data_IF_385379323945
#
_entry.id   IF_385379323945
#
_cell.length_a   1.000
_cell.length_b   1.000
_cell.length_c   1.000
_cell.angle_alpha   90.00
_cell.angle_beta   90.00
_cell.angle_gamma   90.00
#
_symmetry.space_group_name_H-M   'P 1'
#
loop_
_entity.id
_entity.type
_entity.pdbx_description
1 polymer ?
#
# COMPACT_ATOMS: atom_id res chain seq x y z
N UNK A 1 6.27 -15.17 -6.21
CA UNK A 1 5.53 -15.89 -6.84
C UNK A 1 5.36 -15.21 -8.45
N UNK A 2 5.12 -15.64 -9.69
CA UNK A 2 5.17 -15.22 -11.15
C UNK A 2 4.18 -14.38 -11.51
N UNK A 3 2.83 -14.64 -10.61
CA UNK A 3 1.27 -14.10 -10.86
C UNK A 3 1.09 -13.79 -9.56
N UNK A 4 1.40 -12.22 -9.40
CA UNK A 4 1.17 -11.52 -7.59
C UNK A 4 -0.58 -11.65 -7.52
N UNK A 5 -1.32 -12.01 -8.49
CA UNK A 5 -2.94 -11.72 -8.63
C UNK A 5 -3.17 -13.38 -7.83
N UNK A 6 -2.56 -13.82 -7.47
CA UNK A 6 -3.05 -15.29 -7.02
C UNK A 6 -2.44 -15.44 -5.97
N UNK A 7 -2.32 -14.46 -5.19
CA UNK A 7 -1.35 -14.76 -3.58
C UNK A 7 -2.55 -14.53 -2.73
N UNK A 8 -2.58 -15.72 -1.92
CA UNK A 8 -3.39 -15.66 -0.67
C UNK A 8 -4.21 -14.98 -0.22
N UNK A 9 -3.61 -13.61 -0.11
CA UNK A 9 -3.74 -12.73 0.91
C UNK A 9 -5.70 -12.12 -0.11
N UNK A 10 -5.58 -12.56 -1.61
CA UNK A 10 -6.97 -12.07 -2.34
C UNK A 10 -7.92 -13.34 -2.26
N UNK A 11 -8.07 -13.87 -0.80
CA UNK A 11 -8.65 -14.89 -0.44
C UNK A 11 -9.69 -14.77 0.96
N UNK A 12 -11.08 -15.49 1.27
CA UNK A 12 -11.46 -15.30 2.28
C UNK A 12 -10.64 -15.08 3.79
N UNK A 13 -9.24 -15.64 3.62
CA UNK A 13 -8.68 -16.14 5.23
C UNK A 13 -8.04 -14.41 4.95
N UNK A 14 -7.66 -13.90 4.39
CA UNK A 14 -7.17 -12.46 4.53
C UNK A 14 -8.28 -11.40 4.14
N UNK A 15 -8.20 -10.85 3.04
CA UNK A 15 -8.64 -9.26 2.52
C UNK A 15 -9.69 -9.78 1.50
N UNK A 16 -10.52 -11.43 1.76
CA UNK A 16 -11.77 -11.92 0.13
C UNK A 16 -10.90 -10.87 -1.02
N UNK A 17 -11.49 -11.27 -1.98
CA UNK A 17 -11.37 -11.33 -3.37
C UNK A 17 -11.12 -9.99 -4.23
N UNK A 18 -10.00 -10.58 -5.21
CA UNK A 18 -9.02 -9.11 -6.16
C UNK A 18 -9.80 -8.86 -7.06
N UNK A 19 -11.07 -9.37 -7.26
CA UNK A 19 -11.80 -8.90 -8.59
C UNK A 19 -12.83 -9.01 -8.29
N UNK A 20 -14.12 -7.72 -8.77
CA UNK A 20 -15.11 -7.19 -9.01
C UNK A 20 -15.40 -6.64 -7.55
N UNK A 21 -16.95 -6.67 -7.04
CA UNK A 21 -16.93 -6.24 -6.26
C UNK A 21 -16.77 -7.17 -4.54
N UNK A 22 -16.31 -6.94 -3.35
CA UNK A 22 -16.21 -7.12 -2.26
C UNK A 22 -17.07 -8.43 -1.79
N UNK A 23 -16.92 -9.65 -2.27
CA UNK A 23 -18.02 -10.78 -1.93
C UNK A 23 -17.11 -11.91 -0.69
N UNK A 24 -16.37 -11.38 -0.52
CA UNK A 24 -15.25 -12.77 0.44
C UNK A 24 -14.75 -12.71 1.37
N UNK A 25 -14.35 -13.25 2.52
CA UNK A 25 -13.78 -12.91 3.74
C UNK A 25 -14.36 -11.96 4.31
N UNK A 26 -13.46 -11.47 5.41
CA UNK A 26 -13.68 -10.96 6.99
C UNK A 26 -14.58 -9.19 6.54
N UNK A 27 -14.10 -9.28 5.02
CA UNK A 27 -14.77 -7.39 4.55
C UNK A 27 -16.03 -7.81 3.79
N UNK A 28 -16.49 -8.65 3.28
CA UNK A 28 -17.11 -9.00 2.30
C UNK A 28 -18.47 -7.85 2.62
N UNK A 29 -19.12 -7.28 1.61
CA UNK A 29 -19.99 -6.54 1.58
C UNK A 29 -19.96 -5.04 2.27
N UNK A 30 -18.49 -4.80 2.51
CA UNK A 30 -18.11 -3.44 3.14
C UNK A 30 -18.18 -2.33 1.71
N UNK A 31 -19.55 -1.35 2.67
CA UNK A 31 -20.09 -0.22 1.91
C UNK A 31 -18.75 1.22 2.01
N UNK A 32 -18.28 1.62 0.81
CA UNK A 32 -17.58 3.04 1.11
C UNK A 32 -19.01 4.11 0.75
N UNK A 33 -18.34 5.52 1.18
CA UNK A 33 -19.16 6.31 0.20
C UNK A 33 -19.71 6.28 -1.30
N UNK A 34 -19.03 5.65 -1.84
CA UNK A 34 -18.93 5.57 -3.48
C UNK A 34 -19.33 4.24 -3.90
N UNK A 35 -20.12 3.31 -3.15
CA UNK A 35 -20.83 1.99 -3.06
C UNK A 35 -20.06 0.89 -2.65
N UNK A 36 -20.79 0.05 -3.02
CA UNK A 36 -19.55 -1.05 -2.40
C UNK A 36 -18.13 -1.28 -2.89
N UNK A 37 -16.97 -1.51 -1.74
CA UNK A 37 -15.89 -1.95 -2.45
C UNK A 37 -15.13 -2.33 -3.20
N UNK A 38 -14.60 -1.95 -4.80
CA UNK A 38 -14.68 -3.09 -5.53
C UNK A 38 -12.89 -2.64 -5.86
N UNK A 39 -12.44 -4.08 -6.24
CA UNK A 39 -10.97 -4.09 -7.00
C UNK A 39 -10.72 -4.81 -7.99
N UNK A 40 -9.73 -4.34 -8.58
CA UNK A 40 -9.08 -5.04 -10.05
C UNK A 40 -7.44 -5.62 -10.14
N UNK A 41 -7.15 -6.08 -9.01
CA UNK A 41 -6.06 -6.79 -9.13
C UNK A 41 -5.13 -6.25 -10.43
N UNK A 42 -4.02 -6.20 -10.50
CA UNK A 42 -2.66 -6.31 -11.57
C UNK A 42 -3.17 -5.78 -12.73
N UNK A 43 -4.18 -4.60 -12.89
CA UNK A 43 -4.93 -4.19 -14.11
C UNK A 43 -3.92 -2.93 -14.54
N UNK A 44 -2.99 -2.15 -13.71
CA UNK A 44 -2.06 -1.52 -14.02
C UNK A 44 -1.13 -1.35 -12.44
N UNK A 45 -0.23 -0.53 -12.43
CA UNK A 45 0.82 -0.12 -11.30
C UNK A 45 1.41 -1.08 -11.52
N UNK A 46 2.45 -1.29 -10.26
CA UNK A 46 3.25 -1.92 -9.75
C UNK A 46 3.42 -2.17 -8.56
N UNK A 47 4.04 -3.23 -7.81
CA UNK A 47 4.04 -3.82 -6.56
C UNK A 47 5.53 -3.52 -6.45
N UNK A 48 6.14 -3.12 -4.97
CA UNK A 48 7.48 -3.07 -4.41
C UNK A 48 8.05 -4.16 -5.32
N UNK A 49 9.44 -4.21 -5.79
CA UNK A 49 10.33 -4.72 -6.50
C UNK A 49 11.08 -4.96 -5.41
N UNK A 50 11.54 -5.99 -4.54
CA UNK A 50 12.69 -6.35 -3.78
C UNK A 50 13.45 -5.55 -3.72
N UNK A 51 14.04 -5.35 -5.39
CA UNK A 51 15.91 -4.59 -5.95
C UNK A 51 15.59 -2.81 -5.60
N UNK A 52 14.15 -2.22 -5.32
CA UNK A 52 14.08 -1.52 -5.12
C UNK A 52 13.85 -0.46 -3.42
N UNK A 53 13.73 -1.59 -2.92
CA UNK A 53 13.57 -1.25 -1.30
C UNK A 53 15.21 -0.90 -0.94
N UNK A 54 16.10 -1.72 -1.06
CA UNK A 54 17.49 -1.64 -1.12
C UNK A 54 17.86 -0.48 -1.39
N UNK A 55 17.73 -0.32 -2.72
CA UNK A 55 18.43 1.09 -3.55
C UNK A 55 17.69 2.38 -2.54
N UNK A 56 16.50 2.38 -2.40
CA UNK A 56 16.07 3.32 -1.33
C UNK A 56 16.47 3.27 0.14
N UNK A 57 17.02 2.69 0.62
CA UNK A 57 17.60 2.56 2.02
C UNK A 57 19.40 2.85 1.40
N UNK A 58 19.54 2.59 0.33
CA UNK A 58 21.16 2.98 0.18
C UNK A 58 20.92 4.25 0.21
N UNK A 59 19.75 5.03 -0.47
CA UNK A 59 19.99 6.81 0.13
C UNK A 59 20.61 7.11 1.40
N UNK A 60 21.28 8.45 1.45
CA UNK A 60 21.40 9.37 2.65
C UNK A 60 20.95 10.56 2.81
N UNK A 61 19.65 11.37 2.16
CA UNK A 61 19.27 12.23 2.36
C UNK A 61 17.62 12.10 2.08
N UNK A 62 16.68 12.85 2.62
CA UNK A 62 15.30 12.55 2.38
C UNK A 62 15.05 12.90 0.28
N UNK A 63 15.62 14.41 -0.11
CA UNK A 63 15.30 14.68 -0.91
C UNK A 63 15.49 13.40 -2.42
N UNK A 64 16.57 12.54 -1.43
CA UNK A 64 16.94 11.44 -2.81
C UNK A 64 15.93 10.58 -2.89
N UNK A 65 14.89 10.27 -1.97
CA UNK A 65 13.60 9.24 -1.62
C UNK A 65 12.38 9.99 -1.76
N UNK A 66 12.26 11.24 -1.68
CA UNK A 66 11.00 11.81 -1.68
C UNK A 66 10.62 13.40 -2.16
N UNK A 67 9.70 12.91 -3.06
CA UNK A 67 9.19 14.40 -3.91
C UNK A 67 9.27 15.38 -3.69
N UNK A 68 9.86 16.88 -4.96
CA UNK A 68 9.72 16.98 -6.29
C UNK A 68 11.11 16.24 -6.49
N UNK A 69 11.74 15.71 -5.65
CA UNK A 69 13.49 15.87 -5.82
C UNK A 69 14.15 14.46 -5.76
N UNK A 70 13.35 13.44 -5.78
CA UNK A 70 13.85 12.42 -6.10
C UNK A 70 14.15 11.66 -7.56
N UNK A 71 14.57 10.76 -7.60
CA UNK A 71 14.94 10.21 -9.36
C UNK A 71 13.77 9.18 -9.36
N UNK A 72 12.90 8.96 -10.38
CA UNK A 72 11.46 8.42 -10.83
C UNK A 72 11.92 6.94 -10.29
N UNK A 73 12.38 5.74 -10.05
CA UNK A 73 12.76 4.58 -9.47
C UNK A 73 13.12 4.67 -7.95
N UNK A 74 13.52 6.19 -7.48
CA UNK A 74 14.11 6.16 -6.39
C UNK A 74 12.98 6.48 -5.11
N UNK A 75 11.92 7.29 -6.15
CA UNK A 75 11.01 8.04 -5.09
C UNK A 75 10.02 6.79 -4.27
N UNK A 76 9.99 6.90 -2.98
CA UNK A 76 8.81 6.07 -2.34
C UNK A 76 7.21 6.67 -2.60
N UNK A 77 7.00 7.74 -2.70
CA UNK A 77 5.84 8.40 -2.96
C UNK A 77 5.22 7.67 -4.61
N UNK A 78 6.42 7.43 -5.23
CA UNK A 78 6.28 6.73 -6.43
C UNK A 78 5.65 5.00 -6.44
N UNK A 79 6.44 4.48 -6.06
CA UNK A 79 6.47 3.16 -5.38
C UNK A 79 5.32 3.12 -4.59
N UNK A 80 4.75 3.11 -3.85
CA UNK A 80 3.73 3.89 -3.19
C UNK A 80 2.20 4.21 -3.90
N UNK A 81 2.45 4.72 -4.54
CA UNK A 81 1.29 4.95 -5.97
C UNK A 81 1.62 3.84 -6.97
N UNK A 82 2.58 3.70 -7.01
CA UNK A 82 2.05 2.27 -7.94
C UNK A 82 1.39 0.90 -7.39
N UNK A 83 1.04 0.99 -5.82
CA UNK A 83 0.90 -0.40 -5.51
C UNK A 83 -0.88 0.22 -5.29
N UNK A 84 -1.19 1.37 -4.90
CA UNK A 84 -2.42 1.74 -5.31
C UNK A 84 -3.19 1.61 -6.49
N UNK A 85 -2.55 2.13 -7.33
CA UNK A 85 -3.25 1.39 -9.20
C UNK A 85 -3.10 0.14 -9.19
N UNK A 86 -2.41 -0.39 -8.54
CA UNK A 86 -2.02 -2.00 -9.30
C UNK A 86 -2.73 -2.83 -8.70
N UNK A 87 -3.69 -2.49 -6.79
CA UNK A 87 -4.83 -3.06 -6.49
C UNK A 87 -6.18 -2.62 -7.27
N UNK A 88 -5.89 -1.37 -7.52
CA UNK A 88 -7.25 -0.38 -8.34
C UNK A 88 -8.46 -0.50 -7.77
N UNK A 89 -9.71 0.00 -8.71
CA UNK A 89 -11.34 0.03 -7.86
C UNK A 89 -11.01 1.06 -7.25
N UNK A 90 -11.26 0.87 -5.98
CA UNK A 90 -11.38 1.76 -4.55
C UNK A 90 -10.10 1.75 -3.85
N UNK A 91 -8.74 1.61 -4.22
CA UNK A 91 -7.77 1.74 -4.10
C UNK A 91 -7.16 2.35 -5.05
N UNK A 92 -7.15 3.38 -6.09
CA UNK A 92 -6.78 3.77 -7.00
C UNK A 92 -7.11 5.32 -6.56
N UNK A 93 -8.59 5.15 -6.02
CA UNK A 93 -9.20 6.87 -5.85
C UNK A 93 -8.19 7.53 -3.99
N UNK A 94 -7.53 8.85 -4.50
CA UNK A 94 -7.24 9.35 -3.46
C UNK A 94 -8.13 9.50 -1.91
N UNK A 95 -9.49 9.63 -2.80
CA UNK A 95 -10.60 9.56 -1.03
C UNK A 95 -11.06 8.55 -1.14
N UNK A 96 -11.30 7.39 -1.67
CA UNK A 96 -12.18 5.99 -1.26
C UNK A 96 -10.52 5.31 -1.68
N UNK A 97 -9.78 4.89 -1.13
CA UNK A 97 -8.64 4.16 -1.14
C UNK A 97 -8.58 4.38 0.60
N UNK A 98 -8.74 4.52 1.47
CA UNK A 98 -8.62 4.38 3.26
C UNK A 98 -10.22 3.41 3.74
N UNK A 99 -11.39 3.38 2.44
CA UNK A 99 -12.02 2.24 2.47
C UNK A 99 -11.91 0.77 2.30
N UNK A 100 -10.40 0.60 1.28
CA UNK A 100 -10.29 -0.48 1.23
C UNK A 100 -9.18 -1.12 2.65
N UNK A 101 -9.75 -1.87 3.36
CA UNK A 101 -9.14 -2.03 4.68
C UNK A 101 -7.04 -2.84 4.37
N UNK A 102 -7.40 -3.02 3.05
CA UNK A 102 -5.26 -2.95 2.55
C UNK A 102 -4.84 -2.22 2.16
N UNK A 103 -5.50 -0.89 2.82
CA UNK A 103 -4.57 0.74 2.48
C UNK A 103 -3.91 0.97 4.16
N UNK A 104 -4.39 0.87 4.49
CA UNK A 104 -3.69 0.65 5.94
C UNK A 104 -2.71 -0.61 6.33
N UNK A 105 -2.76 -1.55 5.86
CA UNK A 105 -1.65 -2.31 5.42
C UNK A 105 -0.22 -1.91 4.81
N UNK A 106 -0.97 -1.75 3.58
CA UNK A 106 -0.11 -0.57 2.58
C UNK A 106 0.62 0.25 2.93
N UNK A 107 0.16 1.43 3.88
CA UNK A 107 0.79 2.56 3.98
C UNK A 107 1.38 1.93 5.66
N UNK A 108 1.21 0.93 6.43
CA UNK A 108 2.22 0.13 7.26
C UNK A 108 3.33 -0.03 6.61
N UNK A 109 3.48 -0.58 5.73
CA UNK A 109 4.59 -1.38 4.49
C UNK A 109 5.54 0.10 4.14
N UNK A 110 4.71 1.27 4.14
CA UNK A 110 5.46 2.01 3.48
C UNK A 110 5.86 3.33 4.83
N UNK A 111 5.88 3.37 5.81
CA UNK A 111 6.49 3.70 6.95
C UNK A 111 7.41 2.60 7.60
N UNK A 112 7.11 1.38 7.70
CA UNK A 112 8.11 0.81 7.80
C UNK A 112 9.77 0.66 7.28
N UNK A 113 9.17 0.94 5.90
CA UNK A 113 10.59 1.24 4.79
C UNK A 113 11.24 2.75 5.37
N UNK A 114 10.15 3.76 5.09
CA UNK A 114 10.54 5.00 6.02
C UNK A 114 10.92 4.73 7.18
N UNK A 115 10.71 4.28 8.62
CA UNK A 115 11.61 4.20 9.66
C UNK A 115 12.74 3.14 9.23
N UNK A 116 13.05 2.44 8.62
CA UNK A 116 13.94 1.73 8.54
C UNK A 116 15.08 2.81 7.54
N UNK A 117 14.66 3.60 6.99
CA UNK A 117 15.33 4.62 6.20
C UNK A 117 16.09 6.02 7.12
N UNK A 118 14.88 6.48 8.01
CA UNK A 118 15.48 6.50 9.07
C UNK A 118 16.43 6.50 10.08
N UNK A 119 16.31 5.38 10.79
CA UNK A 119 17.56 4.42 10.93
C UNK A 119 19.11 4.42 10.62
N UNK A 120 18.75 4.43 9.51
CA UNK A 120 19.95 4.37 8.58
C UNK A 120 20.22 5.32 8.94
N UNK A 121 19.88 6.85 8.19
CA UNK A 121 19.99 8.23 8.20
C UNK A 121 21.14 8.39 10.03
N UNK A 122 20.21 7.89 10.58
CA UNK A 122 20.96 7.78 12.40
C UNK A 122 22.08 7.41 12.66
N UNK A 123 22.53 5.99 11.74
CA UNK A 123 23.46 5.53 11.71
C UNK A 123 24.91 6.15 10.94
N UNK A 124 24.28 6.96 9.72
CA UNK A 124 25.30 7.65 9.31
C UNK A 124 25.78 9.40 9.90
N UNK A 125 24.95 9.27 11.08
CA UNK A 125 25.08 10.65 11.83
C UNK A 125 24.41 11.95 11.20
N UNK A 126 23.11 11.82 10.42
CA UNK A 126 22.38 12.09 10.08
C UNK A 126 20.72 12.32 11.04
N UNK A 127 20.49 13.68 11.69
CA UNK A 127 19.58 13.32 12.13
C UNK A 127 17.77 13.98 11.07
N UNK A 128 17.14 13.06 11.18
CA UNK A 128 15.65 13.22 10.39
C UNK A 128 15.11 14.22 10.54
N UNK A 129 14.65 14.70 11.58
CA UNK A 129 14.00 16.14 12.36
C UNK A 129 15.11 17.42 11.80
N UNK A 130 16.11 17.10 10.94
CA UNK A 130 16.79 18.30 9.96
C UNK A 130 17.03 17.66 9.09
N UNK A 131 16.07 16.69 8.37
CA UNK A 131 16.32 16.19 6.90
C UNK A 131 15.11 16.87 6.15
N UNK A 132 14.57 17.57 5.62
CA UNK A 132 13.36 17.57 5.02
C UNK A 132 13.61 17.93 3.69
N UNK A 133 12.36 17.95 2.78
CA UNK A 133 12.54 18.48 1.84
C UNK A 133 11.56 19.72 1.52
N UNK A 134 12.03 21.05 0.85
CA UNK A 134 11.87 22.26 1.49
C UNK A 134 10.31 21.83 0.25
N UNK A 135 9.43 22.78 0.37
CA UNK A 135 7.80 22.75 -0.15
C UNK A 135 7.17 23.97 -0.16
N UNK A 136 7.18 24.05 -1.04
CA UNK A 136 5.91 25.52 -1.43
C UNK A 136 4.55 25.21 -1.34
N UNK A 137 4.38 23.72 -1.76
CA UNK A 137 3.07 23.85 -1.98
C UNK A 137 2.34 23.15 -0.08
N UNK A 138 1.17 23.91 -0.67
CA UNK A 138 0.24 24.02 0.59
C UNK A 138 -0.33 22.93 0.89
N UNK A 139 -0.32 22.30 2.11
CA UNK A 139 -0.13 21.37 3.14
C UNK A 139 1.57 20.58 3.14
N UNK A 140 2.63 20.81 2.69
CA UNK A 140 3.90 20.18 2.59
C UNK A 140 4.65 20.59 3.00
N UNK A 141 4.66 21.77 3.57
CA UNK A 141 5.34 22.69 4.21
C UNK A 141 5.81 22.41 5.58
N UNK A 142 7.47 22.24 6.32
CA UNK A 142 7.45 21.27 7.42
C UNK A 142 6.96 21.60 8.54
N UNK A 143 6.70 23.33 8.94
CA UNK A 143 5.88 23.29 10.06
C UNK A 143 4.31 24.14 9.87
N UNK A 144 3.68 23.50 8.69
CA UNK A 144 2.44 23.44 8.22
C UNK A 144 1.82 22.26 9.27
N UNK A 145 0.82 22.48 9.86
CA UNK A 145 -0.12 21.58 10.32
C UNK A 145 -0.11 20.64 9.41
N UNK A 146 0.02 19.08 9.86
CA UNK A 146 0.25 17.66 9.35
C UNK A 146 -1.69 17.62 9.06
N UNK A 147 -1.63 16.79 7.63
CA UNK A 147 -3.10 17.10 7.37
C UNK A 147 -3.96 15.80 8.15
N UNK A 148 -5.11 16.14 8.49
CA UNK A 148 -6.20 15.20 9.95
C UNK A 148 -5.54 14.99 10.99
N UNK A 149 -4.55 15.63 11.43
CA UNK A 149 -3.56 15.44 12.70
C UNK A 149 -3.82 16.59 13.37
N UNK A 150 -4.90 17.00 14.32
CA UNK A 150 -4.68 18.42 14.73
C UNK A 150 -3.58 18.06 15.97
N UNK A 151 -2.98 19.22 15.89
CA UNK A 151 -1.93 19.64 17.45
C UNK A 151 -0.59 18.97 16.54
N UNK A 152 -0.13 18.33 15.60
CA UNK A 152 1.18 18.00 15.39
C UNK A 152 0.95 18.53 13.62
N UNK A 153 2.39 19.29 13.05
CA UNK A 153 2.85 19.41 12.18
C UNK A 153 4.09 18.49 11.45
N UNK A 154 4.44 18.58 10.30
CA UNK A 154 4.60 17.93 8.96
C UNK A 154 5.84 17.60 10.00
N UNK A 155 6.22 18.40 10.27
CA UNK A 155 8.22 18.12 11.19
C UNK A 155 8.03 17.07 12.53
N UNK A 156 6.86 17.20 12.97
CA UNK A 156 6.73 16.06 14.10
C UNK A 156 6.53 14.75 13.68
N UNK A 157 6.56 14.69 12.51
CA UNK A 157 6.36 13.10 11.70
C UNK A 157 7.59 12.17 11.98
N UNK A 158 8.46 13.62 11.83
CA UNK A 158 10.10 12.85 11.76
C UNK A 158 11.04 12.93 12.95
N UNK A 159 10.66 12.97 14.17
CA UNK A 159 10.34 13.25 15.52
C UNK A 159 10.74 11.48 16.06
N UNK A 160 12.12 11.47 16.87
CA UNK A 160 12.02 10.04 17.71
C UNK A 160 11.12 9.46 18.42
N UNK A 161 10.42 10.57 19.29
CA UNK A 161 9.20 10.62 19.99
C UNK A 161 8.32 10.19 19.10
N UNK A 162 7.69 9.96 18.19
CA UNK A 162 6.87 9.62 17.00
C UNK A 162 6.52 8.26 16.81
N UNK A 163 8.51 8.05 16.05
CA UNK A 163 8.71 6.74 15.86
C UNK A 163 8.60 5.61 16.85
N UNK A 164 9.09 6.17 18.00
CA UNK A 164 8.98 4.86 18.95
C UNK A 164 7.45 4.42 19.73
N UNK A 165 6.85 4.85 18.53
CA UNK A 165 5.29 4.56 19.00
C UNK A 165 4.61 2.98 18.60
N UNK A 166 6.05 3.21 17.36
CA UNK A 166 5.42 1.21 16.81
C UNK A 166 6.64 0.77 16.24
N UNK A 167 6.53 -0.66 16.64
CA UNK A 167 7.75 -1.25 16.68
C UNK A 167 7.13 -2.22 15.55
N UNK A 168 7.95 -2.48 14.29
CA UNK A 168 8.18 -3.18 13.22
C UNK A 168 8.65 -4.28 13.34
N UNK A 169 8.26 -5.39 13.05
CA UNK A 169 9.29 -6.92 13.17
C UNK A 169 9.41 -7.35 11.85
N UNK A 170 10.88 -7.69 11.77
CA UNK A 170 11.83 -7.69 10.77
C UNK A 170 11.09 -8.54 9.55
N UNK A 171 11.21 -8.37 8.00
CA UNK A 171 11.00 -8.94 6.71
C UNK A 171 11.34 -10.46 7.65
N UNK A 172 10.00 -11.19 6.85
CA UNK A 172 10.15 -12.90 7.03
C UNK A 172 11.66 -13.13 6.10
N UNK A 173 12.52 -14.00 5.94
CA UNK A 173 13.58 -14.72 5.38
C UNK A 173 13.76 -16.16 5.53
N UNK A 174 14.56 -16.60 4.41
CA UNK A 174 14.33 -18.12 4.20
C UNK A 174 15.70 -18.85 5.36
N UNK A 175 15.73 -19.73 5.46
CA UNK A 175 14.64 -20.95 5.20
C UNK A 175 13.28 -20.68 5.75
N UNK A 176 12.96 -20.16 7.09
CA UNK A 176 11.97 -20.26 7.17
C UNK A 176 10.53 -19.65 7.65
N UNK A 177 10.85 -18.08 6.59
CA UNK A 177 9.85 -17.36 6.15
C UNK A 177 9.33 -17.01 7.45
N UNK A 178 9.31 -16.27 8.77
CA UNK A 178 9.02 -16.51 9.44
C UNK A 178 7.97 -17.66 10.42
N UNK A 179 8.13 -18.66 9.99
CA UNK A 179 7.54 -19.86 10.47
C UNK A 179 5.56 -19.64 9.45
N UNK A 180 5.63 -18.76 8.94
CA UNK A 180 4.42 -18.52 8.27
C UNK A 180 3.53 -20.26 7.61
N UNK A 181 2.71 -20.54 7.78
CA UNK A 181 2.35 -21.49 7.51
C UNK A 181 1.77 -21.23 5.41
N UNK A 182 1.86 -19.62 5.08
CA UNK A 182 0.80 -19.24 4.05
C UNK A 182 2.35 -18.27 3.19
N UNK A 183 3.53 -18.56 3.90
CA UNK A 183 4.47 -18.25 2.99
C UNK A 183 5.21 -19.69 2.63
N UNK A 184 6.52 -19.57 1.44
CA UNK A 184 7.58 -20.63 1.47
C UNK A 184 8.75 -19.50 1.16
N UNK A 185 9.48 -20.35 1.27
CA UNK A 185 11.15 -19.96 0.92
C UNK A 185 11.09 -20.42 -0.87
N UNK A 186 11.60 -19.70 -1.27
CA UNK A 186 11.96 -19.92 -2.54
C UNK A 186 13.89 -20.06 -2.78
N UNK A 187 13.74 -21.58 -3.39
CA UNK A 187 15.28 -21.77 -3.19
C UNK A 187 16.20 -21.11 -4.31
N UNK A 188 14.93 -21.02 -5.57
CA UNK A 188 16.27 -20.60 -6.50
C UNK A 188 16.42 -18.95 -6.16
N UNK A 189 15.74 -17.39 -5.82
CA UNK A 189 15.73 -16.91 -5.21
C UNK A 189 16.30 -16.23 -4.09
N UNK A 190 16.12 -17.34 -3.20
CA UNK A 190 16.41 -16.90 -1.11
C UNK A 190 15.47 -16.07 -1.05
N UNK A 191 14.31 -15.90 -1.91
CA UNK A 191 12.77 -15.34 -0.77
C UNK A 191 11.89 -16.18 -0.50
N UNK A 192 11.39 -15.25 0.40
CA UNK A 192 9.82 -15.65 1.08
C UNK A 192 9.08 -15.06 0.11
N UNK A 193 7.90 -16.04 -0.25
CA UNK A 193 7.33 -15.57 -1.40
C UNK A 193 5.34 -16.42 -0.79
N UNK A 194 4.78 -15.82 -0.93
CA UNK A 194 3.08 -15.92 -0.68
C UNK A 194 2.46 -16.92 -1.38
N UNK A 195 2.10 -18.37 -0.42
CA UNK A 195 1.79 -19.08 -1.19
C UNK A 195 0.40 -18.84 -2.44
N UNK A 196 0.11 -19.39 -3.29
CA UNK A 196 -0.73 -19.46 -4.11
C UNK A 196 -2.31 -19.84 -3.78
N UNK A 197 -3.29 -19.05 -4.02
CA UNK A 197 -4.56 -19.35 -3.55
C UNK A 197 -4.78 -20.80 -3.99
N UNK A 198 -5.56 -21.46 -3.28
CA UNK A 198 -5.96 -23.11 -3.94
C UNK A 198 -7.00 -22.95 -5.19
N UNK A 199 -6.60 -24.20 -5.43
CA UNK A 199 -7.36 -24.36 -6.95
C UNK A 199 -8.53 -23.91 -6.64
N UNK A 200 -9.44 -23.36 -7.59
CA UNK A 200 -11.08 -23.17 -7.44
C UNK A 200 -11.60 -22.19 -6.45
N UNK A 201 -10.88 -21.16 -6.28
CA UNK A 201 -11.05 -19.99 -5.01
C UNK A 201 -11.07 -19.10 -6.02
N UNK A 202 -10.70 -18.68 -7.23
CA UNK A 202 -10.36 -17.74 -8.27
C UNK A 202 -11.98 -16.92 -8.36
N UNK A 203 -12.64 -16.89 -7.56
CA UNK A 203 -13.92 -16.04 -7.56
C UNK A 203 -14.02 -14.87 -8.31
N UNK A 204 -13.11 -14.24 -9.57
CA UNK A 204 -12.82 -13.60 -10.30
C UNK A 204 -12.82 -14.60 -11.42
N UNK A 205 -14.16 -14.66 -12.03
CA UNK A 205 -14.39 -15.10 -13.18
C UNK A 205 -13.76 -14.09 -14.13
N UNK A 206 -12.98 -14.59 -15.06
CA UNK A 206 -12.60 -13.80 -16.37
C UNK A 206 -13.57 -13.94 -17.30
N UNK A 207 -14.38 -14.73 -17.11
CA UNK A 207 -15.47 -15.39 -18.07
C UNK A 207 -17.12 -14.38 -17.30
N UNK A 208 -17.23 -14.16 -15.77
CA UNK A 208 -18.67 -13.49 -15.45
C UNK A 208 -18.28 -12.34 -15.78
N UNK A 209 -17.23 -11.69 -15.54
CA UNK A 209 -17.25 -10.40 -16.13
C UNK A 209 -17.45 -9.74 -17.50
N UNK A 210 -17.16 -11.26 -18.58
CA UNK A 210 -17.39 -11.46 -20.34
C UNK A 210 -18.63 -11.64 -20.27
N UNK A 211 -19.50 -12.20 -19.64
CA UNK A 211 -21.04 -12.60 -19.24
C UNK A 211 -22.08 -11.39 -19.03
N UNK A 212 -21.34 -10.62 -18.29
CA UNK A 212 -22.35 -9.33 -17.67
C UNK A 212 -22.20 -8.04 -19.20
N UNK A 213 -20.94 -8.09 -19.59
CA UNK A 213 -20.29 -7.95 -20.93
C UNK A 213 -21.59 -8.11 -22.34
N UNK A 214 -21.74 -9.56 -22.24
CA UNK A 214 -22.46 -9.99 -23.31
C UNK A 214 -23.91 -9.37 -23.46
N UNK A 215 -23.86 -9.95 -22.18
CA UNK A 215 -25.85 -9.45 -21.82
C UNK A 215 -26.32 -8.07 -22.33
N UNK A 216 -25.10 -7.56 -22.39
CA UNK A 216 -24.72 -5.88 -22.80
C UNK A 216 -24.79 -5.08 -24.16
N UNK A 217 -24.55 -6.47 -24.88
CA UNK A 217 -24.46 -5.70 -26.29
C UNK A 217 -23.22 -5.22 -26.53
N UNK A 218 -22.01 -5.73 -26.17
CA UNK A 218 -20.75 -5.91 -26.71
C UNK A 218 -19.94 -6.84 -27.45
N UNK A 219 -19.43 -6.75 -28.13
CA UNK A 219 -18.66 -7.67 -29.04
C UNK A 219 -18.46 -6.85 -30.66
N UNK A 220 -17.00 -7.38 -31.27
CA UNK A 220 -16.06 -8.34 -30.86
C UNK A 220 -14.77 -7.46 -31.22
N UNK A 221 -13.54 -8.22 -31.01
CA UNK A 221 -12.38 -7.60 -31.70
C UNK A 221 -11.37 -7.59 -31.30
N UNK A 222 -10.01 -9.09 -31.48
CA UNK A 222 -8.61 -8.63 -31.14
C UNK A 222 -7.61 -8.27 -30.21
N UNK A 223 -7.70 -9.07 -29.45
CA UNK A 223 -6.76 -8.56 -27.69
C UNK A 223 -6.86 -7.66 -27.09
N UNK A 224 -8.24 -7.90 -26.40
CA UNK A 224 -8.84 -7.11 -26.17
C UNK A 224 -8.86 -5.70 -25.72
N UNK A 225 -9.41 -4.64 -26.26
CA UNK A 225 -9.19 -3.26 -25.06
C UNK A 225 -10.99 -3.32 -23.93
N UNK A 226 -11.04 -4.60 -23.12
CA UNK A 226 -12.47 -4.99 -22.56
C UNK A 226 -12.07 -4.75 -20.92
N UNK A 227 -10.87 -4.21 -20.19
CA UNK A 227 -10.96 -3.33 -19.35
C UNK A 227 -11.35 -1.99 -18.75
N UNK A 228 -11.03 -1.32 -20.17
CA UNK A 228 -11.47 0.19 -20.44
C UNK A 228 -12.73 0.73 -19.77
N UNK A 229 -13.95 -0.07 -19.87
CA UNK A 229 -15.05 0.44 -19.11
C UNK A 229 -15.31 0.32 -17.87
N UNK A 230 -14.08 0.02 -16.63
CA UNK A 230 -14.17 0.79 -15.47
C UNK A 230 -13.10 1.69 -15.21
N UNK A 231 -11.88 1.97 -15.74
CA UNK A 231 -11.48 3.24 -16.27
C UNK A 231 -12.21 4.72 -16.24
N UNK A 232 -13.44 4.43 -17.00
CA UNK A 232 -14.57 5.40 -16.83
C UNK A 232 -15.69 5.42 -16.09
N UNK A 233 -15.58 4.38 -15.14
CA UNK A 233 -16.57 4.60 -14.34
C UNK A 233 -16.73 5.82 -13.21
N UNK A 234 -17.82 6.35 -13.49
CA UNK A 234 -17.99 8.21 -13.15
C UNK A 234 -18.12 7.88 -11.32
N UNK A 235 -18.48 6.99 -11.04
CA UNK A 235 -18.42 6.75 -9.30
C UNK A 235 -16.95 6.84 -8.93
N UNK A 236 -15.77 6.51 -9.60
CA UNK A 236 -14.78 6.88 -9.13
C UNK A 236 -13.42 7.93 -9.46
N UNK A 237 -14.11 8.88 -10.17
CA UNK A 237 -13.90 9.97 -10.71
C UNK A 237 -13.96 11.43 -10.25
N UNK A 238 -14.83 11.63 -8.98
CA UNK A 238 -14.97 12.51 -8.45
C UNK A 238 -13.65 12.67 -7.16
N UNK A 239 -13.00 13.72 -7.29
CA UNK A 239 -13.02 15.19 -7.63
C UNK A 239 -11.30 15.57 -7.80
N UNK A 240 -11.69 16.07 -8.88
CA UNK A 240 -10.25 17.18 -9.13
C UNK A 240 -10.56 18.41 -7.99
N UNK A 241 -10.00 18.56 -7.18
CA UNK A 241 -9.55 19.15 -5.93
C UNK A 241 -10.77 20.22 -5.22
N UNK A 242 -11.76 20.07 -4.80
CA UNK A 242 -12.44 21.29 -4.53
C UNK A 242 -12.51 20.56 -2.56
N UNK A 243 -12.26 21.54 -1.67
CA UNK A 243 -12.10 21.41 -0.50
C UNK A 243 -13.08 20.73 0.63
N UNK A 244 -12.52 19.78 1.73
CA UNK A 244 -13.65 19.51 2.06
C UNK A 244 -14.19 20.35 3.66
N UNK A 245 -15.50 20.95 3.37
CA UNK A 245 -15.88 21.30 4.46
C UNK A 245 -16.28 19.99 5.98
N UNK A 246 -15.87 20.35 6.92
CA UNK A 246 -15.42 19.62 8.36
C UNK A 246 -16.96 18.38 8.84
N UNK A 247 -16.65 17.50 9.24
CA UNK A 247 -17.40 16.71 9.83
C UNK A 247 -16.44 16.11 10.51
N UNK A 248 -16.42 16.26 12.00
CA UNK A 248 -15.66 15.20 13.08
C UNK A 248 -15.84 13.27 13.22
N UNK A 249 -15.27 13.07 13.28
CA UNK A 249 -15.46 11.66 13.80
C UNK A 249 -14.60 10.98 14.52
N UNK A 250 -14.92 10.65 15.89
CA UNK A 250 -14.49 9.98 17.20
C UNK A 250 -14.12 8.23 16.81
N UNK A 251 -12.95 8.05 17.03
CA UNK A 251 -12.44 7.00 16.95
C UNK A 251 -11.96 6.06 18.27
N UNK A 252 -12.25 5.24 19.25
CA UNK A 252 -11.37 4.76 20.56
C UNK A 252 -10.31 3.76 19.32
N UNK A 253 -9.00 4.08 20.57
CA UNK A 253 -8.00 2.89 20.57
C UNK A 253 -8.30 2.72 21.81
N UNK A 254 -7.91 1.17 22.10
CA UNK A 254 -7.51 0.84 23.33
C UNK A 254 -6.66 0.21 23.70
N UNK A 255 -5.34 0.73 24.54
CA UNK A 255 -3.85 0.07 24.38
C UNK A 255 -3.43 -0.98 24.50
N UNK A 256 -2.36 -1.53 24.16
CA UNK A 256 -1.60 -2.65 24.48
C UNK A 256 -0.33 -2.43 24.65
N UNK A 257 0.44 -2.82 25.83
CA UNK A 257 1.64 -2.71 26.46
C UNK A 257 2.06 -4.00 26.26
N UNK A 258 3.67 -3.36 26.28
CA UNK A 258 5.02 -4.10 26.06
C UNK A 258 5.98 -4.98 25.22
N UNK A 259 6.95 -5.18 25.09
CA UNK A 259 8.41 -4.05 25.68
C UNK A 259 9.51 -5.93 25.10
N UNK A 260 10.74 -5.76 24.76
CA UNK A 260 11.76 -5.88 24.93
C UNK A 260 11.94 -6.90 23.08
N UNK A 261 13.23 -7.51 22.68
CA UNK A 261 14.36 -6.45 22.24
C UNK A 261 15.13 -6.49 21.38
N UNK A 262 15.83 -5.62 20.70
CA UNK A 262 16.83 -5.36 19.54
C UNK A 262 18.39 -5.76 19.70
N UNK A 263 18.74 -7.07 19.49
CA UNK A 263 20.42 -6.92 18.87
C UNK A 263 19.65 -7.70 17.86
N UNK A 264 20.46 -8.00 16.85
CA UNK A 264 20.85 -8.01 15.53
C UNK A 264 19.95 -7.84 14.49
N UNK A 265 20.48 -6.22 13.74
CA UNK A 265 20.25 -6.18 12.55
C UNK A 265 21.56 -5.33 12.38
N UNK A 266 22.46 -6.09 12.77
CA UNK A 266 23.47 -5.61 11.85
C UNK A 266 24.50 -6.67 11.74
N UNK A 267 24.50 -7.53 10.43
CA UNK A 267 25.89 -8.01 10.27
C UNK A 267 25.21 -9.37 8.77
N UNK A 268 26.34 -9.34 7.63
CA UNK A 268 25.71 -9.50 6.36
C UNK A 268 24.94 -10.94 6.63
#
# INVERSE_FOLDING_TARGET
>A
MVDPTKSILWTSKYFGNGFGALETGPFAGFQTPGGSLIRNIGSDGMLYDKRLIPRIWSKTRLREISDPTSAPDDGLEEQHNGVHIWVDGTMDSLVLAPHDPIFWLHHCFVDYIWEVFRMLQMSRGINPAFDFVPSNRTGHGVDEEAFGIEGYTNRDGYLNSIARLVQYDPTPKCPFCGFSTDLYCNGNTGYCVSREQPPGTYQGNRMLAGKIARENGLAEGKFGPVFKRFRWDKRVRHDSVTQPKKKKIIVWVKKMKYKRDIHHIVEP
#
